data_IF_861707200702
#
_entry.id   IF_861707200702
#
_cell.length_a   1.000
_cell.length_b   1.000
_cell.length_c   1.000
_cell.angle_alpha   90.00
_cell.angle_beta   90.00
_cell.angle_gamma   90.00
#
_symmetry.space_group_name_H-M   'P 1'
#
loop_
_entity.id
_entity.type
_entity.pdbx_description
1 polymer ?
#
# COMPACT_ATOMS: atom_id res chain seq x y z
N UNK A 1 -11.30 -14.29 61.70
CA UNK A 1 -12.77 -14.07 62.04
C UNK A 1 -12.97 -14.58 63.41
N UNK A 2 -14.20 -13.82 64.24
CA UNK A 2 -14.63 -13.96 65.66
C UNK A 2 -15.61 -15.30 65.53
N UNK A 3 -15.97 -16.33 65.84
CA UNK A 3 -17.48 -16.99 65.69
C UNK A 3 -18.38 -16.41 66.02
N UNK A 4 -18.36 -15.20 65.87
CA UNK A 4 -19.73 -14.54 66.25
C UNK A 4 -21.07 -14.88 65.40
N UNK A 5 -22.19 -15.25 65.72
CA UNK A 5 -23.29 -15.57 65.06
C UNK A 5 -24.24 -14.55 65.02
N UNK A 6 -23.31 -13.58 63.79
CA UNK A 6 -24.38 -12.08 62.74
C UNK A 6 -25.41 -12.15 63.06
N UNK A 7 -25.95 -13.43 62.24
CA UNK A 7 -27.10 -13.37 61.45
C UNK A 7 -28.33 -13.53 63.09
N UNK A 8 -28.00 -14.53 64.08
CA UNK A 8 -28.46 -14.85 64.98
C UNK A 8 -28.55 -13.24 66.17
N UNK A 9 -27.54 -12.57 66.17
CA UNK A 9 -27.64 -11.08 66.67
C UNK A 9 -28.28 -10.31 65.87
N UNK A 10 -28.87 -10.22 65.00
CA UNK A 10 -29.16 -9.48 63.77
C UNK A 10 -30.76 -9.73 63.75
N UNK A 11 -31.32 -11.14 64.15
CA UNK A 11 -32.46 -11.23 64.36
C UNK A 11 -32.71 -11.02 65.79
N UNK A 12 -31.97 -10.93 67.09
CA UNK A 12 -32.39 -10.78 68.48
C UNK A 12 -32.41 -9.04 68.02
N UNK A 13 -31.62 -8.31 67.50
CA UNK A 13 -31.86 -6.55 66.88
C UNK A 13 -33.22 -6.42 67.21
N UNK A 14 -33.63 -7.17 65.67
CA UNK A 14 -34.83 -7.27 64.33
C UNK A 14 -36.05 -7.09 65.66
N UNK A 15 -35.98 -8.22 66.39
CA UNK A 15 -36.70 -9.19 67.89
C UNK A 15 -37.14 -7.10 68.46
N UNK A 16 -36.32 -7.10 69.58
CA UNK A 16 -36.11 -6.00 70.28
C UNK A 16 -36.73 -4.58 69.53
N UNK A 17 -36.37 -4.54 68.59
CA UNK A 17 -36.87 -3.23 67.57
C UNK A 17 -38.70 -3.21 67.65
N UNK A 18 -38.93 -4.37 67.78
CA UNK A 18 -40.26 -4.84 67.66
C UNK A 18 -41.23 -4.98 68.81
N UNK A 19 -40.48 -4.90 70.24
CA UNK A 19 -41.16 -5.36 71.39
C UNK A 19 -41.78 -4.99 72.24
N UNK A 20 -42.59 -5.07 72.63
CA UNK A 20 -43.88 -4.10 73.40
C UNK A 20 -43.74 -4.74 74.97
N UNK A 21 -43.07 -5.73 75.08
CA UNK A 21 -43.64 -5.98 76.77
C UNK A 21 -41.54 -5.90 77.33
N UNK A 22 -40.79 -5.71 76.57
CA UNK A 22 -39.23 -5.24 76.97
C UNK A 22 -38.56 -6.77 77.24
N UNK A 23 -39.32 -7.91 76.84
CA UNK A 23 -38.31 -8.94 77.40
C UNK A 23 -37.43 -9.21 75.98
N UNK A 24 -38.07 -9.23 74.96
CA UNK A 24 -36.77 -9.53 73.47
C UNK A 24 -35.39 -8.44 73.69
N UNK A 25 -35.96 -7.20 74.16
CA UNK A 25 -34.74 -6.13 74.31
C UNK A 25 -34.02 -6.29 75.13
N UNK A 26 -34.15 -7.19 76.45
CA UNK A 26 -33.30 -7.83 77.94
C UNK A 26 -32.55 -8.22 77.06
N UNK A 27 -32.89 -9.72 76.52
CA UNK A 27 -32.07 -10.67 75.79
C UNK A 27 -31.24 -10.25 74.85
N UNK A 28 -31.58 -8.67 74.25
CA UNK A 28 -30.72 -8.45 73.45
C UNK A 28 -29.55 -7.50 73.48
N UNK A 29 -29.75 -7.11 75.06
CA UNK A 29 -29.03 -6.21 75.81
C UNK A 29 -27.80 -7.22 76.43
N UNK A 30 -28.36 -8.70 77.05
CA UNK A 30 -27.29 -9.73 77.11
C UNK A 30 -26.42 -10.07 76.38
N UNK A 31 -27.01 -10.07 74.95
CA UNK A 31 -26.01 -10.49 73.82
C UNK A 31 -25.40 -9.33 73.64
N UNK A 32 -25.26 -8.01 73.48
CA UNK A 32 -24.97 -6.85 72.96
C UNK A 32 -23.74 -6.54 74.33
N UNK A 33 -22.76 -7.55 74.42
CA UNK A 33 -21.57 -7.27 74.98
C UNK A 33 -20.75 -6.40 74.62
N UNK A 34 -19.44 -5.52 75.29
CA UNK A 34 -18.63 -4.50 74.78
C UNK A 34 -17.81 -5.31 73.82
N UNK A 35 -17.76 -6.41 73.98
CA UNK A 35 -16.60 -7.47 73.36
C UNK A 35 -17.13 -7.63 72.12
N UNK A 36 -18.66 -7.73 71.60
CA UNK A 36 -19.22 -8.56 70.63
C UNK A 36 -19.20 -7.04 69.57
N UNK A 37 -19.37 -5.57 70.57
CA UNK A 37 -19.55 -4.61 69.77
C UNK A 37 -18.14 -4.27 69.08
N UNK A 38 -17.04 -4.71 69.98
CA UNK A 38 -15.59 -4.61 69.68
C UNK A 38 -15.23 -4.79 68.54
N UNK A 39 -15.54 -6.37 68.29
CA UNK A 39 -15.49 -7.18 66.94
C UNK A 39 -16.17 -6.85 66.38
N UNK A 40 -17.17 -6.14 65.90
CA UNK A 40 -17.95 -5.66 65.31
C UNK A 40 -17.22 -4.95 64.12
N UNK A 41 -16.70 -4.09 64.99
CA UNK A 41 -16.17 -2.92 64.59
C UNK A 41 -14.77 -2.86 64.03
N UNK A 42 -13.99 -3.83 64.92
CA UNK A 42 -12.29 -4.33 64.00
C UNK A 42 -12.90 -5.29 62.82
N UNK A 43 -14.30 -5.74 62.62
CA UNK A 43 -14.28 -6.20 61.22
C UNK A 43 -14.40 -5.50 60.38
N UNK A 44 -15.41 -4.41 60.91
CA UNK A 44 -15.64 -3.37 59.66
C UNK A 44 -14.81 -2.47 59.57
N UNK A 45 -13.74 -2.29 60.22
CA UNK A 45 -12.28 -1.61 60.10
C UNK A 45 -11.51 -2.22 58.97
N UNK A 46 -11.50 -4.01 59.19
CA UNK A 46 -11.22 -5.02 58.40
C UNK A 46 -11.09 -4.69 56.65
N UNK A 47 -12.74 -4.64 56.75
CA UNK A 47 -13.39 -5.07 55.68
C UNK A 47 -13.03 -3.63 54.88
N UNK A 48 -13.47 -2.22 55.70
CA UNK A 48 -13.46 -1.40 54.62
C UNK A 48 -11.66 -1.60 54.21
N UNK A 49 -10.75 -2.16 54.90
CA UNK A 49 -8.95 -1.65 54.35
C UNK A 49 -9.17 -2.72 52.92
N UNK A 50 -10.05 -3.94 53.45
CA UNK A 50 -9.60 -4.94 52.21
C UNK A 50 -10.22 -4.49 51.17
N UNK A 51 -11.71 -3.98 51.47
CA UNK A 51 -12.45 -3.26 49.87
C UNK A 51 -11.38 -1.70 49.33
N UNK A 52 -10.92 -0.97 50.36
CA UNK A 52 -10.01 -0.07 49.66
C UNK A 52 -8.97 -0.53 48.74
N UNK A 53 -8.33 -1.64 49.08
CA UNK A 53 -7.05 -2.32 48.82
C UNK A 53 -7.54 -3.07 47.49
N UNK A 54 -8.60 -3.42 47.39
CA UNK A 54 -9.34 -4.39 46.48
C UNK A 54 -9.83 -3.44 44.94
N UNK A 55 -9.75 -2.45 45.69
CA UNK A 55 -10.42 -0.91 44.47
C UNK A 55 -9.21 -0.43 44.07
N UNK A 56 -8.13 -0.34 44.70
CA UNK A 56 -6.81 0.18 44.56
C UNK A 56 -6.49 -1.05 43.28
N UNK A 57 -6.29 -2.33 43.24
CA UNK A 57 -6.06 -3.68 42.64
C UNK A 57 -6.92 -3.30 41.38
N UNK A 58 -8.07 -3.30 41.65
CA UNK A 58 -9.51 -2.90 40.41
C UNK A 58 -9.00 -2.34 38.95
N UNK A 59 -8.60 -0.59 40.11
CA UNK A 59 -8.06 0.60 39.46
C UNK A 59 -6.77 0.19 38.68
N UNK A 60 -5.57 -0.37 39.08
CA UNK A 60 -4.40 -0.36 38.48
C UNK A 60 -4.64 -1.75 37.20
N UNK A 61 -5.47 -2.45 37.39
CA UNK A 61 -6.08 -3.33 36.26
C UNK A 61 -6.64 -2.65 34.91
N UNK A 62 -7.42 -2.18 35.81
CA UNK A 62 -8.03 -0.99 34.18
C UNK A 62 -7.16 -0.34 33.91
N UNK A 63 -5.96 0.28 34.73
CA UNK A 63 -4.70 1.44 33.61
C UNK A 63 -4.16 0.05 32.87
N UNK A 64 -3.68 -1.13 33.34
CA UNK A 64 -2.70 -2.23 32.32
C UNK A 64 -3.76 -2.57 31.64
N UNK A 65 -5.05 -2.71 31.48
CA UNK A 65 -5.90 -3.17 30.24
C UNK A 65 -5.95 -2.16 29.34
N UNK A 66 -6.03 -0.95 29.78
CA UNK A 66 -5.87 0.54 28.72
C UNK A 66 -4.80 0.41 27.93
N UNK A 67 -3.44 0.19 28.74
CA UNK A 67 -2.18 0.20 27.96
C UNK A 67 -1.94 -0.83 27.01
N UNK A 68 -2.86 -2.11 27.72
CA UNK A 68 -2.73 -3.45 26.76
C UNK A 68 -3.28 -3.18 25.50
N UNK A 69 -4.49 -2.08 25.44
CA UNK A 69 -5.37 -2.15 23.92
C UNK A 69 -4.44 -0.95 23.14
N UNK A 70 -3.92 -0.07 23.63
CA UNK A 70 -3.19 0.93 23.16
C UNK A 70 -2.31 0.44 22.60
N UNK A 71 -1.69 -0.64 22.93
CA UNK A 71 -0.02 -1.20 22.37
C UNK A 71 -0.31 -2.14 21.47
N UNK A 72 -1.70 -3.09 21.49
CA UNK A 72 -2.03 -4.08 20.32
C UNK A 72 -2.92 -2.91 19.39
N UNK A 73 -3.61 -1.65 19.46
CA UNK A 73 -3.63 -0.78 18.41
C UNK A 73 -2.57 -0.44 17.42
N UNK A 74 -1.73 -0.10 18.43
CA UNK A 74 -0.19 0.44 17.38
C UNK A 74 0.48 -0.70 16.63
N UNK A 75 0.19 -1.85 17.80
CA UNK A 75 0.70 -2.94 16.37
C UNK A 75 -0.09 -3.50 15.32
N UNK A 76 -1.48 -3.50 15.43
CA UNK A 76 -1.76 -3.68 14.51
C UNK A 76 -1.74 -2.73 13.23
N UNK A 77 -1.99 -1.31 13.67
CA UNK A 77 -1.18 -0.31 12.93
C UNK A 77 -0.08 -0.43 12.09
N UNK A 78 1.26 -0.88 12.55
CA UNK A 78 2.59 -1.54 12.09
C UNK A 78 2.22 -2.91 11.10
N UNK A 79 1.61 -3.54 11.50
CA UNK A 79 1.33 -4.76 10.71
C UNK A 79 0.27 -4.43 9.51
N UNK A 80 -0.49 -3.56 9.37
CA UNK A 80 -1.00 -3.31 8.11
C UNK A 80 0.17 -2.30 7.15
N UNK A 81 0.72 -1.25 8.29
CA UNK A 81 1.64 -0.71 7.26
C UNK A 81 2.49 -2.10 6.31
N UNK A 82 3.20 -2.54 7.03
CA UNK A 82 4.40 -3.66 6.77
C UNK A 82 3.23 -4.57 5.56
N UNK A 83 1.96 -5.05 5.85
CA UNK A 83 1.56 -5.89 5.07
C UNK A 83 1.29 -4.75 3.71
N UNK A 84 1.28 -3.94 3.93
CA UNK A 84 0.94 -2.65 2.51
C UNK A 84 2.14 -2.56 1.61
N UNK A 85 3.84 -2.13 2.64
CA UNK A 85 5.05 -2.61 1.95
C UNK A 85 5.20 -3.82 0.92
N UNK A 86 4.76 -5.02 2.15
CA UNK A 86 5.14 -6.05 1.26
C UNK A 86 4.22 -6.66 0.23
N UNK A 87 3.03 -6.07 0.35
CA UNK A 87 2.00 -6.03 -1.31
C UNK A 87 2.44 -5.07 -2.47
N UNK A 88 3.24 -3.91 -1.88
CA UNK A 88 4.06 -2.72 -3.03
C UNK A 88 5.26 -3.30 -3.50
N UNK A 89 6.02 -4.50 -2.60
CA UNK A 89 6.81 -5.18 -2.85
C UNK A 89 6.94 -6.39 -4.26
N UNK A 90 5.82 -7.26 -3.71
CA UNK A 90 5.91 -8.17 -4.45
C UNK A 90 5.11 -7.52 -5.79
N UNK A 91 4.36 -6.51 -6.26
CA UNK A 91 4.18 -5.99 -7.49
C UNK A 91 4.81 -5.28 -8.09
N UNK A 92 6.14 -4.70 -7.40
CA UNK A 92 7.59 -4.52 -8.41
C UNK A 92 8.10 -5.62 -8.33
N UNK A 93 8.23 -6.51 -7.58
CA UNK A 93 8.58 -7.80 -8.27
C UNK A 93 8.26 -8.45 -9.42
N UNK A 94 6.92 -8.99 -9.36
CA UNK A 94 5.87 -9.25 -10.55
C UNK A 94 6.24 -8.50 -11.60
N UNK A 95 6.05 -7.37 -11.71
CA UNK A 95 6.20 -5.96 -12.55
C UNK A 95 7.56 -6.18 -13.38
N UNK A 96 8.50 -6.68 -12.88
CA UNK A 96 10.04 -6.94 -13.46
C UNK A 96 10.03 -8.22 -13.73
N UNK A 97 9.85 -8.72 -15.12
CA UNK A 97 9.33 -9.84 -15.15
C UNK A 97 9.72 -11.46 -14.77
N UNK A 98 9.65 -12.26 -14.84
CA UNK A 98 10.38 -13.70 -14.06
C UNK A 98 11.92 -13.78 -13.67
N UNK A 99 12.36 -13.49 -14.62
CA UNK A 99 14.06 -13.46 -14.43
C UNK A 99 14.42 -12.50 -13.32
N UNK A 100 13.71 -11.13 -13.59
CA UNK A 100 13.89 -10.27 -12.54
C UNK A 100 13.60 -10.53 -11.17
N UNK A 101 11.92 -10.93 -10.70
CA UNK A 101 11.23 -11.33 -9.81
C UNK A 101 12.39 -12.07 -9.17
N UNK A 102 12.75 -13.43 -9.96
CA UNK A 102 13.62 -14.39 -9.05
C UNK A 102 14.95 -14.61 -8.67
N UNK A 103 15.71 -13.21 -9.48
CA UNK A 103 16.97 -12.33 -9.01
C UNK A 103 16.89 -11.93 -7.73
N UNK A 104 15.57 -11.19 -7.60
CA UNK A 104 15.21 -10.07 -6.35
C UNK A 104 14.90 -10.98 -5.48
N UNK A 105 14.37 -12.39 -5.51
CA UNK A 105 13.89 -13.25 -4.48
C UNK A 105 15.30 -14.21 -4.17
N UNK A 106 16.08 -14.41 -4.77
CA UNK A 106 17.51 -14.90 -4.23
C UNK A 106 18.08 -14.30 -3.64
N UNK A 107 18.42 -12.77 -4.06
CA UNK A 107 19.46 -11.63 -3.53
C UNK A 107 18.43 -11.48 -1.83
N UNK A 108 17.33 -11.15 -1.87
CA UNK A 108 16.72 -10.76 -0.72
C UNK A 108 17.06 -12.19 0.52
N UNK A 109 16.83 -13.23 0.03
CA UNK A 109 16.98 -14.77 0.37
C UNK A 109 18.55 -14.96 0.97
N UNK A 110 19.68 -14.47 0.34
CA UNK A 110 20.40 -14.35 0.81
C UNK A 110 20.80 -12.87 1.62
N UNK A 111 20.31 -11.84 2.05
CA UNK A 111 20.48 -10.84 2.68
C UNK A 111 20.12 -10.79 4.10
N UNK A 112 18.67 -11.69 3.98
CA UNK A 112 18.19 -11.77 5.19
C UNK A 112 18.12 -13.16 6.02
N UNK A 113 19.48 -14.11 5.09
CA UNK A 113 19.81 -15.67 6.03
C UNK A 113 18.50 -16.64 5.69
N UNK A 114 17.91 -16.01 5.26
CA UNK A 114 16.51 -17.47 4.66
C UNK A 114 16.96 -18.00 3.72
N UNK A 115 16.66 -19.75 3.62
CA UNK A 115 16.00 -20.57 2.48
C UNK A 115 15.53 -20.55 1.57
N UNK A 116 16.03 -20.41 0.61
CA UNK A 116 15.30 -20.00 -0.74
C UNK A 116 14.82 -21.11 -0.74
N UNK A 117 13.38 -21.60 -1.21
CA UNK A 117 12.85 -22.52 -1.81
C UNK A 117 13.58 -23.44 -3.34
N UNK A 118 13.49 -24.49 -3.33
CA UNK A 118 14.42 -24.85 -4.48
C UNK A 118 13.77 -24.32 -6.15
N UNK A 119 14.73 -23.35 -6.27
CA UNK A 119 14.17 -22.92 -7.48
C UNK A 119 14.97 -23.11 -8.62
N UNK A 120 14.55 -23.96 -9.77
CA UNK A 120 15.03 -24.27 -10.54
C UNK A 120 15.86 -23.29 -11.39
N UNK A 121 17.34 -24.02 -12.09
CA UNK A 121 18.13 -22.78 -12.41
C UNK A 121 17.45 -21.51 -13.46
N UNK A 122 17.64 -20.44 -12.98
CA UNK A 122 17.55 -19.00 -14.03
C UNK A 122 18.01 -19.30 -15.52
N UNK A 123 17.17 -19.77 -16.22
CA UNK A 123 17.03 -20.10 -17.91
C UNK A 123 16.34 -18.50 -17.92
N UNK A 124 17.34 -17.86 -18.44
CA UNK A 124 16.82 -16.86 -19.23
C UNK A 124 14.94 -16.85 -20.26
N UNK A 125 14.39 -17.43 -20.03
CA UNK A 125 13.21 -17.47 -20.10
C UNK A 125 12.49 -16.31 -22.07
N UNK A 126 13.73 -15.30 -21.70
CA UNK A 126 13.72 -14.26 -22.68
C UNK A 126 14.91 -14.59 -23.48
N UNK A 127 15.57 -15.66 -23.67
CA UNK A 127 16.49 -15.75 -24.54
C UNK A 127 16.07 -16.17 -26.44
N UNK A 128 14.86 -16.48 -26.54
CA UNK A 128 13.93 -16.95 -27.33
C UNK A 128 12.91 -15.69 -27.82
N UNK A 129 13.34 -14.20 -27.01
CA UNK A 129 12.98 -13.13 -27.28
C UNK A 129 13.66 -12.17 -27.77
N UNK A 130 14.88 -12.21 -27.10
CA UNK A 130 16.31 -11.45 -27.19
C UNK A 130 17.09 -11.88 -28.30
N UNK A 131 16.62 -12.99 -29.11
CA UNK A 131 17.23 -13.53 -30.45
C UNK A 131 16.51 -13.15 -31.65
N UNK A 132 14.89 -13.00 -31.61
CA UNK A 132 13.75 -12.44 -32.54
C UNK A 132 13.73 -11.61 -32.44
N UNK A 133 13.72 -10.74 -31.27
CA UNK A 133 14.21 -9.35 -31.71
C UNK A 133 15.10 -8.16 -31.81
N UNK A 134 16.68 -9.06 -31.08
CA UNK A 134 17.92 -8.51 -31.84
C UNK A 134 17.74 -9.04 -33.95
N UNK A 135 17.16 -9.85 -34.29
CA UNK A 135 17.15 -10.33 -35.36
C UNK A 135 16.69 -8.91 -36.13
N UNK A 136 15.05 -8.89 -35.42
CA UNK A 136 14.50 -7.65 -36.01
C UNK A 136 14.78 -6.50 -35.90
N UNK A 137 15.53 -6.21 -34.78
CA UNK A 137 15.88 -4.39 -34.82
C UNK A 137 17.06 -4.51 -35.42
N UNK A 138 18.13 -5.68 -35.78
CA UNK A 138 19.21 -5.42 -37.21
C UNK A 138 18.62 -5.79 -38.65
N UNK A 139 17.45 -6.53 -38.91
CA UNK A 139 16.60 -6.10 -39.81
C UNK A 139 16.24 -4.71 -40.10
N UNK A 140 15.26 -4.43 -39.09
CA UNK A 140 14.84 -2.91 -39.16
C UNK A 140 16.64 -1.91 -39.50
N UNK A 141 17.60 -1.71 -38.78
CA UNK A 141 18.61 -1.32 -39.04
C UNK A 141 19.39 -0.93 -40.40
N UNK A 142 19.33 -2.61 -40.82
CA UNK A 142 19.92 -2.61 -42.56
C UNK A 142 18.95 -2.01 -43.17
N UNK A 143 17.36 -2.22 -43.11
CA UNK A 143 16.54 -1.16 -43.84
C UNK A 143 16.62 0.40 -43.82
N UNK A 144 16.62 0.90 -42.61
CA UNK A 144 16.70 2.21 -42.54
C UNK A 144 18.20 2.52 -43.10
N UNK A 145 19.04 1.80 -43.07
CA UNK A 145 20.48 1.78 -43.99
C UNK A 145 20.51 1.99 -45.45
N UNK A 146 19.43 0.89 -45.85
CA UNK A 146 19.54 0.73 -47.25
C UNK A 146 18.32 1.81 -47.61
N UNK A 147 17.53 2.58 -47.07
CA UNK A 147 16.70 3.55 -47.27
C UNK A 147 17.33 4.58 -47.15
N UNK A 148 18.03 4.95 -46.39
CA UNK A 148 19.16 6.64 -46.62
C UNK A 148 20.09 6.02 -47.48
N UNK A 149 20.86 5.31 -47.83
CA UNK A 149 22.10 5.29 -48.84
C UNK A 149 21.04 5.23 -50.51
N UNK A 150 19.60 4.96 -50.67
CA UNK A 150 18.72 5.31 -51.47
C UNK A 150 18.47 6.78 -52.02
N UNK A 151 19.44 7.00 -53.10
CA UNK A 151 19.19 8.12 -53.68
C UNK A 151 17.69 8.20 -54.75
N UNK A 152 16.69 9.71 -53.98
CA UNK A 152 15.80 9.88 -54.99
C UNK A 152 16.09 10.20 -56.09
N UNK A 153 15.69 9.75 -57.33
CA UNK A 153 15.67 10.40 -58.33
C UNK A 153 14.52 11.20 -58.68
N UNK A 154 15.43 12.91 -58.79
CA UNK A 154 13.57 13.41 -59.27
C UNK A 154 13.56 14.04 -60.95
N UNK A 155 12.16 14.40 -60.58
CA UNK A 155 11.93 14.41 -62.37
C UNK A 155 12.39 15.35 -62.84
N UNK A 156 12.35 15.61 -63.87
CA UNK A 156 13.57 16.68 -65.15
C UNK A 156 12.05 18.01 -64.81
N UNK A 157 13.43 18.77 -65.11
CA UNK A 157 12.45 20.67 -65.67
C UNK A 157 11.34 20.25 -67.16
N UNK A 158 10.54 20.87 -66.37
CA UNK A 158 9.44 21.14 -67.57
C UNK A 158 10.41 22.06 -68.78
N UNK A 159 9.87 21.44 -70.09
CA UNK A 159 10.68 22.15 -70.98
C UNK A 159 10.17 23.74 -71.08
N UNK A 160 10.86 24.78 -71.68
CA UNK A 160 10.86 25.97 -72.19
C UNK A 160 9.89 25.80 -73.34
N UNK A 161 9.19 25.03 -74.08
CA UNK A 161 8.66 25.30 -75.28
C UNK A 161 7.12 24.34 -74.69
N UNK A 162 6.89 23.98 -73.21
CA UNK A 162 5.69 23.83 -72.77
C UNK A 162 4.53 24.36 -73.34
N UNK A 163 4.75 25.65 -73.23
CA UNK A 163 3.50 26.40 -73.82
C UNK A 163 3.17 26.27 -75.01
N UNK A 164 4.10 26.16 -76.40
CA UNK A 164 4.01 26.21 -77.25
C UNK A 164 3.44 24.89 -78.17
N UNK A 165 3.91 23.88 -77.46
CA UNK A 165 2.69 22.14 -77.72
C UNK A 165 1.47 22.37 -77.65
N UNK A 166 1.37 22.79 -76.60
CA UNK A 166 -0.30 23.18 -76.18
C UNK A 166 -1.41 24.15 -77.34
N UNK A 167 -1.85 23.72 -78.09
CA UNK A 167 -2.55 24.91 -78.88
C UNK A 167 -4.08 25.69 -77.92
N UNK A 168 -4.18 26.73 -77.90
CA UNK A 168 -4.87 27.61 -77.82
C UNK A 168 -4.43 29.07 -76.81
N UNK A 169 -4.63 29.80 -76.55
CA UNK A 169 -4.27 30.75 -75.74
C UNK A 169 -4.49 30.90 -74.04
N UNK A 170 -5.67 30.71 -73.32
CA UNK A 170 -5.85 29.84 -72.15
C UNK A 170 -5.14 28.66 -71.57
N UNK A 171 -4.97 28.23 -72.83
CA UNK A 171 -3.94 26.75 -72.63
C UNK A 171 -2.47 27.33 -72.33
N UNK A 172 -2.38 28.18 -72.89
CA UNK A 172 -1.09 28.66 -72.56
C UNK A 172 -0.44 29.28 -71.58
N UNK A 173 -1.63 30.25 -71.36
CA UNK A 173 -1.37 30.63 -69.74
C UNK A 173 -1.40 29.38 -68.56
N UNK A 174 -2.30 28.23 -68.56
CA UNK A 174 -2.23 27.56 -67.87
C UNK A 174 -0.68 26.54 -67.47
N UNK A 175 0.42 26.42 -68.76
CA UNK A 175 1.06 25.90 -69.54
C UNK A 175 1.99 26.51 -68.52
N UNK A 176 1.89 27.88 -68.95
CA UNK A 176 3.20 28.61 -68.69
C UNK A 176 3.42 28.69 -67.17
N UNK A 177 2.62 28.78 -66.39
CA UNK A 177 2.40 29.30 -65.05
C UNK A 177 2.54 27.69 -64.33
N UNK A 178 2.35 26.44 -64.64
CA UNK A 178 2.47 25.22 -64.14
C UNK A 178 4.00 24.62 -64.54
N UNK A 179 4.26 25.40 -65.85
CA UNK A 179 5.64 24.93 -66.02
C UNK A 179 6.87 25.59 -64.78
N UNK A 180 6.21 26.75 -64.34
CA UNK A 180 7.20 28.24 -63.74
C UNK A 180 7.24 27.87 -62.16
N UNK A 181 5.84 26.86 -61.55
CA UNK A 181 5.51 26.49 -60.33
C UNK A 181 6.50 25.25 -59.90
N UNK A 182 6.10 24.38 -61.46
CA UNK A 182 6.98 22.67 -61.22
C UNK A 182 8.27 23.26 -61.05
N UNK A 183 9.25 24.37 -61.59
CA UNK A 183 10.49 24.56 -61.89
C UNK A 183 10.53 25.21 -60.35
N UNK A 184 10.13 25.47 -60.08
CA UNK A 184 10.49 26.32 -58.54
C UNK A 184 10.07 25.43 -57.78
N UNK A 185 9.26 24.89 -57.43
CA UNK A 185 8.81 23.61 -56.78
C UNK A 185 10.44 22.47 -56.67
N UNK A 186 10.90 22.06 -57.81
CA UNK A 186 11.99 21.32 -58.19
C UNK A 186 13.61 21.88 -58.00
N UNK A 187 13.38 23.18 -58.20
CA UNK A 187 15.00 24.32 -57.42
C UNK A 187 14.98 23.77 -56.22
N UNK A 188 13.36 24.00 -55.34
CA UNK A 188 13.29 23.62 -53.69
C UNK A 188 13.88 22.38 -53.07
N UNK A 189 13.00 21.70 -53.30
CA UNK A 189 13.68 20.52 -53.74
C UNK A 189 14.87 19.77 -53.48
N UNK A 190 15.29 20.04 -54.90
CA UNK A 190 16.88 20.04 -54.86
C UNK A 190 17.99 20.74 -54.02
N UNK A 191 17.49 22.10 -53.62
CA UNK A 191 18.02 22.77 -52.60
C UNK A 191 18.00 22.22 -51.40
N UNK A 192 16.87 21.86 -51.15
CA UNK A 192 16.86 21.29 -49.29
C UNK A 192 17.40 19.77 -49.49
N UNK A 193 17.26 19.06 -50.46
CA UNK A 193 18.77 17.45 -50.53
C UNK A 193 19.73 17.97 -50.50
N UNK A 194 20.25 18.97 -51.29
CA UNK A 194 22.02 19.68 -50.97
C UNK A 194 21.78 20.02 -50.10
N UNK A 195 21.51 20.56 -49.07
CA UNK A 195 21.71 20.87 -47.93
C UNK A 195 21.56 20.16 -46.36
N UNK A 196 21.52 18.86 -46.92
CA UNK A 196 21.03 17.80 -46.16
C UNK A 196 19.75 17.79 -44.71
N UNK A 197 18.99 18.45 -45.13
CA UNK A 197 17.68 18.65 -44.36
C UNK A 197 16.76 17.94 -44.21
N UNK A 198 17.26 16.63 -43.76
CA UNK A 198 15.95 15.62 -43.63
C UNK A 198 15.01 16.15 -42.86
N UNK A 199 13.65 15.85 -43.31
CA UNK A 199 12.50 16.84 -43.03
C UNK A 199 12.20 16.57 -41.45
N UNK A 200 12.03 17.85 -40.88
CA UNK A 200 11.59 17.74 -39.33
C UNK A 200 10.21 16.70 -38.80
#
# INVERSE_FOLDING_TARGET
MTALNKQALREAAERAMHDDWGYDTDIFHEQVTPSVVLALLDENLQLQREKDAIEAVALALRDDMRQAREKLEAAERRMAEQSAIVAAAEKLVRCKGRYHSELNYRALAKLFGVITPDLPPLVHENVHYAEAVEVEISALRQRIQELEARTVTLPQRAPENLASVLDGYEKWLIATTFRDTWNACLAEVTRMNAAGIKGA
#
